data_IF_999648935178
#
_entry.id   IF_999648935178
#
_cell.length_a   1.000
_cell.length_b   1.000
_cell.length_c   1.000
_cell.angle_alpha   90.00
_cell.angle_beta   90.00
_cell.angle_gamma   90.00
#
_symmetry.space_group_name_H-M   'P 1'
#
loop_
_entity.id
_entity.type
_entity.pdbx_description
1 polymer ?
#
# COMPACT_ATOMS: atom_id res chain seq x y z
N UNK A 1 -71.15 13.01 -5.58
CA UNK A 1 -71.75 11.76 -6.55
C UNK A 1 -70.68 11.16 -6.90
N UNK A 2 -70.97 9.71 -6.64
CA UNK A 2 -71.18 8.13 -7.26
C UNK A 2 -70.22 8.28 -7.90
N UNK A 3 -69.73 7.15 -8.22
CA UNK A 3 -70.08 5.53 -8.00
C UNK A 3 -68.92 4.55 -8.29
N UNK A 4 -68.19 3.79 -7.73
CA UNK A 4 -68.18 2.46 -7.21
C UNK A 4 -68.44 1.54 -9.04
N UNK A 5 -67.69 0.18 -9.23
CA UNK A 5 -67.56 -0.77 -7.95
C UNK A 5 -67.01 -2.11 -8.94
N UNK A 6 -66.36 -3.10 -8.05
CA UNK A 6 -66.88 -4.49 -8.67
C UNK A 6 -65.65 -5.29 -9.41
N UNK A 7 -64.17 -6.08 -8.13
CA UNK A 7 -64.87 -7.27 -7.44
C UNK A 7 -65.24 -8.14 -7.91
N UNK A 8 -63.94 -9.27 -7.96
CA UNK A 8 -64.40 -10.62 -7.69
C UNK A 8 -63.27 -11.53 -7.53
N UNK A 9 -62.72 -11.93 -6.43
CA UNK A 9 -62.85 -12.83 -5.07
C UNK A 9 -62.76 -14.37 -5.60
N UNK A 10 -61.94 -15.57 -5.65
CA UNK A 10 -61.91 -16.32 -4.38
C UNK A 10 -60.87 -17.38 -4.32
N UNK A 11 -60.11 -17.88 -3.34
CA UNK A 11 -60.72 -18.24 -1.86
C UNK A 11 -59.83 -19.71 -1.82
N UNK A 12 -58.87 -19.25 -0.65
CA UNK A 12 -59.52 -20.79 0.42
C UNK A 12 -57.97 -20.04 1.72
N UNK A 13 -58.69 -20.00 2.80
CA UNK A 13 -59.15 -21.28 3.78
C UNK A 13 -57.93 -21.88 4.93
N UNK A 14 -57.31 -20.99 6.02
CA UNK A 14 -57.51 -21.16 7.20
C UNK A 14 -56.94 -22.25 7.39
N UNK A 15 -56.25 -22.18 8.99
CA UNK A 15 -56.71 -22.42 10.35
C UNK A 15 -55.44 -21.72 11.14
N UNK A 16 -55.67 -21.22 11.99
CA UNK A 16 -55.93 -20.75 13.70
C UNK A 16 -55.12 -21.75 15.00
N UNK A 17 -53.88 -20.62 15.30
CA UNK A 17 -55.03 -20.59 16.79
C UNK A 17 -53.62 -19.35 17.87
N UNK A 18 -53.58 -18.66 18.46
CA UNK A 18 -53.04 -17.75 19.19
C UNK A 18 -53.55 -18.58 20.62
N UNK A 19 -52.42 -17.95 21.82
CA UNK A 19 -51.77 -16.80 22.27
C UNK A 19 -50.45 -17.43 23.48
N UNK A 20 -49.68 -16.17 23.82
CA UNK A 20 -48.25 -16.06 24.98
C UNK A 20 -48.61 -16.43 26.16
N UNK A 21 -48.03 -16.14 27.39
CA UNK A 21 -46.93 -15.68 26.89
C UNK A 21 -45.75 -16.53 28.88
N UNK A 22 -44.85 -16.17 28.85
CA UNK A 22 -44.03 -16.26 30.52
C UNK A 22 -42.81 -17.70 30.17
N UNK A 23 -41.82 -17.32 31.16
CA UNK A 23 -40.95 -16.74 31.70
C UNK A 23 -39.58 -17.63 32.97
N UNK A 24 -38.31 -17.40 33.11
CA UNK A 24 -37.57 -17.64 33.93
C UNK A 24 -37.19 -19.13 34.05
N UNK A 25 -35.82 -19.43 34.94
CA UNK A 25 -35.04 -20.40 34.76
C UNK A 25 -35.40 -21.09 36.47
N UNK A 26 -34.64 -22.23 36.61
CA UNK A 26 -34.40 -22.61 37.14
C UNK A 26 -33.58 -24.36 37.46
N UNK A 27 -32.59 -24.68 37.52
CA UNK A 27 -31.64 -25.91 38.29
C UNK A 27 -30.46 -25.58 38.26
N UNK A 28 -29.59 -26.93 38.92
CA UNK A 28 -28.28 -26.04 39.77
C UNK A 28 -26.99 -26.72 39.85
N UNK A 29 -26.05 -25.53 39.82
CA UNK A 29 -24.26 -26.01 40.17
C UNK A 29 -24.31 -27.68 40.62
N UNK A 30 -23.51 -28.02 40.30
CA UNK A 30 -22.64 -29.67 41.09
C UNK A 30 -21.36 -28.97 41.49
N UNK A 31 -20.94 -29.52 42.92
CA UNK A 31 -20.00 -28.90 43.78
C UNK A 31 -18.97 -30.56 44.44
N UNK A 32 -18.34 -30.75 43.16
CA UNK A 32 -17.12 -31.81 43.10
C UNK A 32 -16.04 -31.63 42.65
N UNK A 33 -15.16 -30.80 43.02
CA UNK A 33 -14.04 -30.60 42.97
C UNK A 33 -12.62 -29.84 43.37
N UNK A 34 -12.59 -30.56 44.98
CA UNK A 34 -11.29 -30.11 45.66
C UNK A 34 -11.25 -31.49 46.51
N UNK A 35 -9.88 -32.38 46.10
CA UNK A 35 -9.21 -33.25 46.93
C UNK A 35 -8.56 -32.58 48.81
N UNK A 36 -8.81 -33.00 49.68
CA UNK A 36 -8.51 -32.71 50.91
C UNK A 36 -7.13 -33.24 51.58
N UNK A 37 -6.09 -33.40 50.93
CA UNK A 37 -5.14 -34.30 51.35
C UNK A 37 -3.66 -33.80 50.73
N UNK A 38 -3.13 -33.22 50.40
CA UNK A 38 -1.82 -32.41 50.04
C UNK A 38 -1.39 -31.57 50.18
N UNK A 39 -2.19 -30.17 50.32
CA UNK A 39 -1.76 -28.90 50.32
C UNK A 39 0.12 -28.13 49.64
N UNK A 40 -0.35 -27.89 48.81
CA UNK A 40 0.71 -27.47 47.69
C UNK A 40 1.45 -28.66 46.92
N UNK A 41 1.57 -28.30 45.22
CA UNK A 41 1.49 -27.14 44.20
C UNK A 41 1.54 -27.89 42.66
N UNK A 42 0.50 -27.81 41.88
CA UNK A 42 0.96 -27.33 40.42
C UNK A 42 0.27 -27.74 39.29
N UNK A 43 -0.17 -26.88 38.52
CA UNK A 43 -0.36 -26.64 37.11
C UNK A 43 -1.41 -27.76 36.65
N UNK A 44 -2.47 -27.31 35.92
CA UNK A 44 -2.85 -26.27 34.88
C UNK A 44 -3.96 -25.97 34.80
N UNK A 45 -4.87 -24.94 34.70
CA UNK A 45 -6.28 -24.69 34.70
C UNK A 45 -6.46 -24.62 33.30
N UNK A 46 -7.20 -25.75 32.73
CA UNK A 46 -7.61 -25.80 31.09
C UNK A 46 -9.06 -25.01 31.18
N UNK A 47 -9.07 -24.09 31.22
CA UNK A 47 -10.32 -22.94 30.90
C UNK A 47 -11.35 -23.70 30.07
N UNK A 48 -12.64 -24.03 30.56
CA UNK A 48 -13.34 -24.31 29.60
C UNK A 48 -14.50 -22.76 30.07
N UNK A 49 -15.47 -22.04 29.26
CA UNK A 49 -15.54 -22.57 27.72
C UNK A 49 -15.86 -20.99 27.39
N UNK A 50 -15.43 -20.43 26.22
CA UNK A 50 -15.85 -18.65 25.98
C UNK A 50 -16.19 -18.77 24.76
N UNK A 51 -17.58 -18.84 24.35
CA UNK A 51 -18.48 -18.24 23.34
C UNK A 51 -17.91 -16.79 23.36
N UNK A 52 -16.48 -16.52 22.82
CA UNK A 52 -16.55 -14.95 22.71
C UNK A 52 -16.47 -14.51 21.07
N UNK A 53 -17.88 -14.15 21.37
CA UNK A 53 -18.10 -13.24 19.56
C UNK A 53 -16.24 -12.90 19.41
N UNK A 54 -16.17 -13.39 18.04
CA UNK A 54 -14.94 -12.25 17.16
C UNK A 54 -15.70 -11.69 16.70
N UNK A 55 -15.16 -10.60 17.22
CA UNK A 55 -15.19 -9.10 16.53
C UNK A 55 -15.15 -8.94 15.01
N UNK A 56 -16.45 -9.29 14.65
CA UNK A 56 -16.91 -8.98 13.17
C UNK A 56 -16.98 -7.43 13.62
N UNK A 57 -16.32 -6.90 13.15
CA UNK A 57 -16.10 -5.38 12.80
C UNK A 57 -17.78 -5.10 12.63
N UNK A 58 -18.65 -4.28 13.92
CA UNK A 58 -19.48 -4.28 13.31
C UNK A 58 -19.41 -2.60 12.94
N UNK A 59 -19.68 -2.44 11.43
CA UNK A 59 -19.47 -1.12 11.54
C UNK A 59 -20.09 -0.70 11.14
N UNK A 60 -20.65 0.44 12.22
CA UNK A 60 -21.57 1.33 12.96
C UNK A 60 -22.04 2.00 12.24
N UNK A 61 -22.63 1.98 10.46
CA UNK A 61 -23.17 2.43 9.39
C UNK A 61 -24.06 3.34 10.08
N UNK A 62 -23.16 4.94 9.86
CA UNK A 62 -24.64 5.74 10.20
C UNK A 62 -24.37 6.48 9.41
N UNK A 63 -25.74 7.12 8.75
CA UNK A 63 -25.73 7.73 7.28
C UNK A 63 -24.76 9.00 7.64
N UNK A 64 -24.41 8.91 5.89
CA UNK A 64 -23.73 10.58 6.02
C UNK A 64 -21.87 10.20 6.26
N UNK A 65 -21.56 8.50 6.42
CA UNK A 65 -20.55 8.49 7.59
C UNK A 65 -19.37 7.60 6.60
N UNK A 66 -18.22 8.09 6.05
CA UNK A 66 -17.07 7.34 5.13
C UNK A 66 -16.38 6.58 5.82
N UNK A 67 -15.78 5.14 5.96
CA UNK A 67 -15.47 4.46 6.60
C UNK A 67 -14.06 3.69 5.30
N UNK A 68 -12.97 4.09 5.87
CA UNK A 68 -11.83 3.02 5.20
C UNK A 68 -11.45 1.69 6.16
N UNK A 69 -11.71 0.88 5.57
CA UNK A 69 -10.78 -0.68 6.28
C UNK A 69 -10.01 -1.09 5.27
N UNK A 70 -8.63 -1.83 5.61
CA UNK A 70 -7.66 -2.17 4.88
C UNK A 70 -6.47 -2.64 5.78
N UNK A 71 -5.97 -3.62 5.11
CA UNK A 71 -4.54 -3.96 5.62
C UNK A 71 -3.07 -4.37 5.29
N UNK A 72 -2.81 -3.68 4.99
CA UNK A 72 -1.18 -3.78 4.67
C UNK A 72 -0.92 -5.49 4.75
N UNK A 73 -1.21 -6.09 3.67
CA UNK A 73 -0.24 -7.31 4.08
C UNK A 73 1.23 -7.46 4.00
N UNK A 74 1.63 -7.46 5.15
CA UNK A 74 3.07 -7.65 5.80
C UNK A 74 4.27 -6.59 5.69
N UNK A 75 5.27 -6.91 6.00
CA UNK A 75 6.24 -5.92 6.40
C UNK A 75 6.83 -4.64 5.66
N UNK A 76 6.57 -4.75 3.95
CA UNK A 76 6.31 -3.78 2.90
C UNK A 76 5.67 -3.31 2.11
N UNK A 77 5.14 -1.87 2.82
CA UNK A 77 4.03 -1.45 1.93
C UNK A 77 2.79 -0.85 2.63
N UNK A 78 3.31 -0.75 4.34
CA UNK A 78 2.26 -0.15 4.84
C UNK A 78 2.24 1.46 4.60
N UNK A 79 1.10 1.92 5.16
CA UNK A 79 0.93 3.64 5.37
C UNK A 79 2.62 4.44 5.25
N UNK A 80 2.46 5.75 4.61
CA UNK A 80 3.72 6.61 4.87
C UNK A 80 3.30 7.45 5.71
N UNK A 81 4.40 8.12 6.92
CA UNK A 81 3.98 8.91 7.53
C UNK A 81 3.74 10.18 6.19
N UNK A 82 2.69 11.21 6.57
CA UNK A 82 2.33 11.59 4.93
C UNK A 82 1.07 12.69 5.10
N UNK A 83 1.15 13.30 4.43
CA UNK A 83 -0.44 13.97 4.00
C UNK A 83 -1.23 13.42 2.94
N UNK A 84 -2.51 13.54 2.97
CA UNK A 84 -3.36 13.02 2.20
C UNK A 84 -4.75 13.52 1.61
N UNK A 85 -5.06 13.16 0.37
CA UNK A 85 -6.87 13.90 0.66
C UNK A 85 -7.55 12.90 -0.16
N UNK A 86 -8.63 12.48 0.49
CA UNK A 86 -9.60 11.97 -0.07
C UNK A 86 -10.47 12.53 -1.00
N UNK A 87 -10.82 12.05 -2.62
CA UNK A 87 -11.35 12.79 -3.30
C UNK A 87 -12.74 12.13 -4.00
N UNK A 88 -13.97 12.70 -3.56
CA UNK A 88 -15.51 11.94 -4.67
C UNK A 88 -15.43 12.55 -6.55
N UNK A 89 -14.97 11.47 -7.03
CA UNK A 89 -15.82 11.76 -8.64
C UNK A 89 -17.06 11.45 -8.60
N UNK A 90 -17.87 11.87 -9.15
CA UNK A 90 -18.98 12.03 -10.20
C UNK A 90 -19.38 11.47 -11.42
N UNK A 91 -17.97 11.62 -12.27
CA UNK A 91 -17.84 11.08 -13.59
C UNK A 91 -18.50 12.77 -14.36
N UNK A 92 -19.15 14.01 -13.90
CA UNK A 92 -19.47 15.02 -14.32
C UNK A 92 -18.83 16.42 -14.33
N UNK A 93 -19.04 16.28 -12.71
CA UNK A 93 -18.38 17.40 -12.19
C UNK A 93 -17.19 17.39 -12.18
N UNK A 94 -15.72 18.52 -11.57
CA UNK A 94 -14.85 18.64 -10.75
C UNK A 94 -14.98 17.34 -9.67
N UNK A 95 -13.53 16.42 -9.28
CA UNK A 95 -13.61 16.00 -8.06
C UNK A 95 -13.76 16.81 -6.77
N UNK A 96 -14.74 16.60 -5.86
CA UNK A 96 -14.82 16.80 -4.66
C UNK A 96 -13.93 16.47 -3.63
N UNK A 97 -13.35 17.14 -2.79
CA UNK A 97 -12.63 17.33 -1.74
C UNK A 97 -13.43 16.23 -0.56
N UNK A 98 -13.46 15.41 0.30
CA UNK A 98 -13.71 14.55 1.08
C UNK A 98 -13.70 14.95 2.49
N UNK A 99 -11.84 14.52 2.57
CA UNK A 99 -11.05 14.95 3.57
C UNK A 99 -9.88 14.99 2.91
N UNK A 100 -9.29 15.87 4.31
CA UNK A 100 -7.64 16.19 4.08
C UNK A 100 -7.16 14.72 5.78
N UNK A 101 -6.29 14.36 5.69
CA UNK A 101 -5.58 13.71 7.30
C UNK A 101 -4.05 13.92 6.70
N UNK A 102 -3.73 13.48 7.95
CA UNK A 102 -2.36 12.81 8.46
C UNK A 102 -2.61 10.89 8.44
N UNK A 103 -1.43 10.64 7.84
CA UNK A 103 -1.19 9.51 8.22
C UNK A 103 0.14 9.26 9.26
N UNK A 104 0.32 8.69 10.43
CA UNK A 104 1.79 8.70 11.24
C UNK A 104 1.70 6.38 11.28
N UNK A 105 2.71 6.46 10.96
CA UNK A 105 2.83 5.39 10.84
C UNK A 105 3.46 4.60 12.27
N UNK A 106 4.38 5.51 12.89
CA UNK A 106 5.21 5.63 14.01
C UNK A 106 4.45 5.79 15.32
N UNK A 107 3.26 6.69 14.78
CA UNK A 107 2.16 6.67 15.78
C UNK A 107 0.86 5.32 15.92
N UNK A 108 0.98 4.70 14.48
CA UNK A 108 -0.25 3.99 13.95
C UNK A 108 -1.26 5.03 14.22
N UNK A 109 -1.72 5.64 13.35
CA UNK A 109 -3.05 6.72 14.02
C UNK A 109 -2.98 7.77 12.50
N UNK A 110 -4.51 7.83 12.42
CA UNK A 110 -5.23 8.96 11.41
C UNK A 110 -6.00 9.71 11.90
N UNK A 111 -5.38 11.45 11.60
CA UNK A 111 -5.73 12.30 12.20
C UNK A 111 -5.88 13.20 11.14
N UNK A 112 -6.22 14.56 11.73
CA UNK A 112 -6.69 15.47 10.84
C UNK A 112 -5.24 16.41 10.80
N UNK A 113 -5.43 17.76 9.92
CA UNK A 113 -4.47 18.41 9.76
C UNK A 113 -3.21 19.10 10.68
N UNK A 114 -3.98 19.08 11.26
CA UNK A 114 -3.95 19.89 13.16
C UNK A 114 -3.55 18.85 14.04
N UNK A 115 -3.84 17.98 13.45
CA UNK A 115 -3.62 16.82 14.51
C UNK A 115 -4.35 16.90 15.79
N UNK A 116 -5.52 17.43 15.93
CA UNK A 116 -6.22 17.30 16.66
C UNK A 116 -7.35 16.21 17.10
N UNK A 117 -7.68 15.71 15.44
CA UNK A 117 -8.86 14.96 15.72
C UNK A 117 -8.66 13.44 15.22
N UNK A 118 -8.57 12.70 15.59
CA UNK A 118 -8.36 11.39 15.78
C UNK A 118 -9.52 10.38 14.96
N UNK A 119 -9.45 10.19 13.29
CA UNK A 119 -9.68 9.80 12.41
C UNK A 119 -9.88 7.90 12.93
N UNK A 120 -9.09 7.75 13.46
CA UNK A 120 -8.72 6.18 13.30
C UNK A 120 -7.35 5.61 13.52
N UNK A 121 -7.17 4.53 13.25
CA UNK A 121 -5.57 3.81 13.18
C UNK A 121 -5.30 3.34 11.39
N UNK A 122 -4.32 2.51 11.25
CA UNK A 122 -3.86 2.32 9.88
C UNK A 122 -4.64 1.26 9.52
N UNK A 123 -5.46 0.24 10.56
CA UNK A 123 -6.04 -0.84 9.85
C UNK A 123 -7.78 0.37 9.65
N UNK A 124 -8.05 0.94 10.03
CA UNK A 124 -9.62 1.76 10.01
C UNK A 124 -9.25 2.51 10.53
N UNK A 125 -10.32 3.73 9.47
CA UNK A 125 -10.13 5.05 9.84
C UNK A 125 -12.01 5.49 9.33
N UNK A 126 -12.55 6.76 9.93
CA UNK A 126 -13.56 6.71 9.52
C UNK A 126 -13.55 8.56 9.06
N UNK A 127 -14.53 9.16 8.09
CA UNK A 127 -14.96 10.43 8.15
C UNK A 127 -16.55 11.23 8.08
N UNK A 128 -16.42 11.75 8.77
CA UNK A 128 -18.01 12.12 8.76
C UNK A 128 -17.67 13.76 9.15
N UNK A 129 -19.56 14.67 8.75
CA UNK A 129 -19.10 15.89 8.60
C UNK A 129 -18.63 16.74 9.83
N UNK A 130 -18.68 15.78 11.33
CA UNK A 130 -18.43 16.50 12.39
C UNK A 130 -17.18 16.63 12.51
N UNK A 131 -16.59 15.38 12.41
CA UNK A 131 -15.00 15.24 12.42
C UNK A 131 -13.82 15.87 11.52
N UNK A 132 -14.45 16.38 10.21
CA UNK A 132 -13.68 17.06 9.05
C UNK A 132 -14.51 18.21 8.98
N UNK A 133 -15.33 18.80 9.40
CA UNK A 133 -15.93 20.11 9.06
C UNK A 133 -16.18 20.75 7.89
N UNK A 134 -16.23 19.48 7.38
CA UNK A 134 -16.61 19.91 5.92
C UNK A 134 -18.28 18.77 5.55
N UNK A 135 -19.16 19.30 4.67
CA UNK A 135 -20.33 18.71 4.68
C UNK A 135 -19.90 17.67 3.18
N UNK A 136 -20.61 16.30 4.17
CA UNK A 136 -20.77 15.22 2.76
C UNK A 136 -21.43 15.39 1.96
N UNK A 137 -22.42 16.49 1.00
CA UNK A 137 -23.32 15.92 0.08
C UNK A 137 -22.40 15.15 -1.22
N UNK A 138 -21.05 15.31 -1.36
CA UNK A 138 -20.31 14.54 -2.83
C UNK A 138 -20.32 12.94 -2.93
N UNK A 139 -20.47 12.86 -1.76
CA UNK A 139 -19.83 11.01 -1.80
C UNK A 139 -21.45 10.27 -2.55
N UNK A 140 -22.20 10.89 -2.03
CA UNK A 140 -23.36 10.02 -2.32
C UNK A 140 -23.75 9.51 -3.80
N UNK A 141 -23.02 10.40 -4.55
CA UNK A 141 -23.60 10.38 -6.56
C UNK A 141 -21.90 9.77 -6.78
N UNK A 142 -20.84 9.48 -6.08
CA UNK A 142 -19.99 9.62 -6.78
C UNK A 142 -19.64 8.12 -6.98
N UNK A 143 -19.10 8.01 -8.72
CA UNK A 143 -19.06 7.12 -9.14
C UNK A 143 -17.67 6.34 -9.17
N UNK A 144 -16.21 7.22 -8.24
CA UNK A 144 -14.99 6.88 -7.89
C UNK A 144 -14.45 7.64 -7.15
N UNK A 145 -14.53 7.00 -5.69
CA UNK A 145 -13.36 7.39 -4.69
C UNK A 145 -11.98 7.14 -5.18
N UNK A 146 -10.84 8.14 -4.55
CA UNK A 146 -9.39 8.16 -4.97
C UNK A 146 -9.05 9.44 -3.96
N UNK A 147 -7.90 8.53 -3.74
CA UNK A 147 -6.86 9.22 -2.59
C UNK A 147 -5.50 9.39 -3.41
N UNK A 148 -4.99 10.61 -2.91
CA UNK A 148 -3.69 11.10 -3.29
C UNK A 148 -2.95 11.72 -2.21
N UNK A 149 -1.27 11.59 -2.36
CA UNK A 149 -0.56 12.18 -2.02
C UNK A 149 -0.29 13.93 -1.94
N UNK A 150 0.26 14.38 -0.50
CA UNK A 150 0.18 15.35 -0.80
C UNK A 150 1.16 16.36 -0.46
N UNK A 151 1.61 17.59 -1.01
CA UNK A 151 3.42 17.71 -0.64
C UNK A 151 3.38 18.82 0.72
N UNK A 152 2.69 19.17 1.05
CA UNK A 152 2.17 19.98 2.41
C UNK A 152 0.79 19.99 2.56
N UNK A 153 0.76 19.74 3.93
CA UNK A 153 -1.23 20.49 4.87
C UNK A 153 -1.02 21.94 3.89
N UNK A 154 -2.58 21.86 3.74
CA UNK A 154 -2.78 23.18 3.54
C UNK A 154 -2.76 23.36 2.10
N UNK A 155 -1.89 23.12 0.44
CA UNK A 155 -1.70 24.00 0.10
C UNK A 155 -1.46 22.75 -1.73
N UNK A 156 -3.04 22.72 -2.09
CA UNK A 156 -3.21 22.81 -3.20
C UNK A 156 -4.16 23.35 -3.77
N UNK A 157 -4.12 24.11 -5.42
CA UNK A 157 -4.49 24.64 -6.08
C UNK A 157 -5.97 24.32 -6.77
N UNK A 158 -7.09 24.70 -5.82
CA UNK A 158 -8.54 24.35 -6.39
C UNK A 158 -8.37 22.76 -6.53
N UNK A 159 -7.72 21.59 -6.82
CA UNK A 159 -7.88 20.07 -6.90
C UNK A 159 -6.79 19.17 -6.69
N UNK A 160 -7.47 18.08 -7.06
CA UNK A 160 -6.72 16.40 -6.85
C UNK A 160 -4.99 17.13 -6.70
N UNK A 161 -4.25 16.39 -6.16
CA UNK A 161 -2.74 15.95 -6.18
C UNK A 161 -2.90 15.22 -7.26
N UNK A 162 -1.19 15.43 -8.30
CA UNK A 162 -1.52 14.50 -9.63
C UNK A 162 -1.15 13.09 -9.25
N UNK A 163 -0.78 12.62 -7.95
CA UNK A 163 -0.02 11.80 -7.28
C UNK A 163 -1.16 10.95 -6.84
N UNK A 164 -2.48 10.02 -7.54
CA UNK A 164 -3.05 9.13 -6.62
C UNK A 164 -2.25 7.78 -6.54
N UNK A 165 -2.87 7.60 -5.20
CA UNK A 165 -2.52 6.19 -5.12
C UNK A 165 -3.11 4.86 -4.38
N UNK A 166 -3.95 5.36 -4.68
CA UNK A 166 -5.51 4.40 -4.03
C UNK A 166 -6.75 5.13 -5.03
N UNK A 167 -7.46 4.19 -5.88
CA UNK A 167 -8.76 4.32 -6.49
C UNK A 167 -9.50 3.16 -6.55
N UNK A 168 -10.84 3.10 -6.90
CA UNK A 168 -11.79 2.70 -6.82
C UNK A 168 -13.42 2.87 -7.07
N UNK A 169 -13.89 1.97 -8.03
CA UNK A 169 -15.44 2.58 -8.71
C UNK A 169 -16.40 1.90 -7.72
N UNK A 170 -17.40 3.05 -7.52
CA UNK A 170 -18.36 2.67 -6.37
C UNK A 170 -19.29 1.99 -7.03
N UNK A 171 -19.80 0.88 -6.25
CA UNK A 171 -21.03 0.66 -6.77
C UNK A 171 -22.05 0.20 -5.28
N UNK A 172 -23.17 0.54 -4.99
CA UNK A 172 -24.16 0.68 -4.09
C UNK A 172 -23.55 1.28 -2.27
N UNK A 173 -22.83 2.22 -3.02
CA UNK A 173 -22.37 2.76 -1.57
C UNK A 173 -21.02 1.99 -0.97
N UNK A 174 -20.27 0.66 -1.89
CA UNK A 174 -19.10 0.22 -1.32
C UNK A 174 -17.54 0.44 -2.87
N UNK A 175 -16.80 0.59 -2.54
CA UNK A 175 -15.32 0.17 -3.24
C UNK A 175 -14.57 -0.11 -2.79
N UNK A 176 -13.97 -0.95 -4.26
CA UNK A 176 -12.60 -1.55 -3.43
C UNK A 176 -11.61 -0.74 -4.12
N UNK A 177 -10.39 -0.40 -3.01
CA UNK A 177 -9.85 0.72 -3.31
C UNK A 177 -8.25 -0.15 -3.35
N UNK A 178 -7.80 0.27 -4.68
CA UNK A 178 -6.43 -0.31 -5.11
C UNK A 178 -5.31 0.26 -5.71
N UNK A 179 -4.24 -0.24 -5.93
CA UNK A 179 -3.49 0.82 -6.27
C UNK A 179 -3.36 1.14 -7.94
N UNK A 180 -4.11 -0.09 -8.55
CA UNK A 180 -4.70 -0.55 -9.52
C UNK A 180 -5.33 0.86 -10.12
N UNK A 181 -6.63 0.88 -9.20
CA UNK A 181 -7.54 1.24 -9.49
C UNK A 181 -8.29 1.20 -10.67
N UNK A 182 -8.84 2.38 -11.01
CA UNK A 182 -9.67 2.54 -12.47
C UNK A 182 -8.84 2.99 -13.29
N UNK A 183 -8.65 2.55 -14.73
CA UNK A 183 -7.62 3.28 -15.67
C UNK A 183 -7.60 4.46 -15.42
N UNK A 184 -8.83 5.36 -15.49
CA UNK A 184 -8.77 6.81 -15.02
C UNK A 184 -7.65 7.46 -14.21
N UNK A 185 -7.88 6.69 -12.85
CA UNK A 185 -6.78 7.47 -11.78
C UNK A 185 -5.97 6.01 -11.23
N UNK A 186 -6.01 5.02 -11.44
CA UNK A 186 -5.01 3.91 -11.16
C UNK A 186 -3.75 4.40 -11.52
N UNK A 187 -2.55 3.82 -11.26
CA UNK A 187 -1.37 3.77 -11.17
C UNK A 187 -0.82 2.60 -12.53
N UNK A 188 -1.13 1.21 -12.06
CA UNK A 188 -0.94 0.16 -13.15
C UNK A 188 -1.12 -0.55 -12.55
N UNK A 189 -1.50 -1.74 -13.21
CA UNK A 189 -1.53 -3.14 -13.22
C UNK A 189 -0.18 -3.79 -12.45
N UNK A 190 0.51 -4.18 -11.34
CA UNK A 190 1.37 -4.81 -10.97
C UNK A 190 1.45 -6.49 -10.71
N UNK A 191 0.30 -6.93 -10.67
CA UNK A 191 0.01 -8.11 -10.52
C UNK A 191 0.96 -9.35 -11.20
N UNK A 192 1.18 -8.87 -12.80
CA UNK A 192 2.43 -9.84 -13.49
C UNK A 192 3.72 -9.84 -13.99
N UNK A 193 4.01 -8.40 -12.45
CA UNK A 193 5.80 -7.91 -12.98
C UNK A 193 6.83 -9.01 -13.15
N UNK A 194 7.99 -8.57 -13.74
CA UNK A 194 8.83 -9.39 -13.50
C UNK A 194 10.26 -8.97 -14.23
N UNK A 195 11.27 -9.59 -13.55
CA UNK A 195 12.90 -9.12 -14.47
C UNK A 195 13.60 -9.46 -13.71
N UNK A 196 14.80 -9.37 -13.84
CA UNK A 196 15.89 -10.11 -13.37
C UNK A 196 17.33 -8.63 -13.68
N UNK A 197 18.36 -8.98 -13.11
CA UNK A 197 19.25 -8.58 -12.98
C UNK A 197 20.71 -8.97 -12.82
N UNK A 198 21.70 -8.59 -13.10
CA UNK A 198 22.75 -8.84 -13.42
C UNK A 198 24.19 -7.90 -12.37
N UNK A 199 24.77 -8.17 -11.40
CA UNK A 199 26.10 -7.82 -10.90
C UNK A 199 27.29 -7.32 -11.89
N UNK A 200 27.25 -6.24 -12.24
CA UNK A 200 28.69 -6.09 -13.16
C UNK A 200 28.95 -4.50 -12.68
N UNK A 201 30.26 -4.11 -13.27
CA UNK A 201 31.14 -2.25 -13.34
C UNK A 201 31.26 -1.91 -14.87
N UNK A 202 30.54 -1.89 -15.88
CA UNK A 202 30.66 -1.50 -16.96
C UNK A 202 31.43 0.03 -17.29
N UNK A 203 31.29 0.84 -15.89
CA UNK A 203 31.54 2.39 -16.23
C UNK A 203 33.35 2.59 -15.81
N UNK A 204 33.37 1.87 -15.29
CA UNK A 204 35.85 1.99 -15.34
C UNK A 204 35.97 0.84 -15.84
N UNK A 205 35.34 -0.14 -16.81
CA UNK A 205 35.65 -1.05 -17.69
C UNK A 205 36.84 -0.28 -19.21
N UNK A 206 37.80 -0.03 -18.80
CA UNK A 206 38.59 0.42 -20.15
C UNK A 206 38.97 -0.79 -21.38
N UNK A 207 39.25 -2.14 -20.53
CA UNK A 207 39.65 -2.95 -21.37
C UNK A 207 38.88 -4.27 -20.04
N UNK A 208 37.91 -4.32 -20.14
CA UNK A 208 37.04 -5.95 -19.70
C UNK A 208 37.75 -6.46 -18.54
N UNK A 209 38.02 -5.57 -17.59
CA UNK A 209 38.63 -6.31 -16.11
C UNK A 209 37.36 -6.21 -14.77
N UNK A 210 36.99 -7.49 -14.96
CA UNK A 210 35.98 -7.90 -14.03
C UNK A 210 36.35 -8.20 -12.62
N UNK A 211 37.25 -7.04 -12.02
CA UNK A 211 37.42 -7.16 -10.47
C UNK A 211 36.43 -6.71 -9.85
N UNK A 212 35.65 -5.85 -9.80
CA UNK A 212 34.54 -5.48 -8.98
C UNK A 212 33.41 -5.79 -9.60
N UNK A 213 33.57 -6.18 -10.66
CA UNK A 213 32.05 -6.32 -10.84
C UNK A 213 30.43 -6.85 -9.42
N UNK A 214 31.12 -6.94 -8.61
CA UNK A 214 30.36 -6.42 -7.48
C UNK A 214 29.99 -5.53 -6.57
N UNK A 215 30.36 -4.59 -6.93
CA UNK A 215 30.22 -3.10 -6.93
C UNK A 215 29.43 -2.06 -7.52
N UNK A 216 28.45 -2.71 -8.94
CA UNK A 216 27.31 -2.13 -9.52
C UNK A 216 26.51 -3.44 -10.02
N UNK A 217 25.22 -3.17 -10.48
CA UNK A 217 23.86 -3.50 -10.48
C UNK A 217 23.11 -3.07 -11.89
N UNK A 218 22.93 -3.81 -12.75
CA UNK A 218 22.30 -3.50 -13.71
C UNK A 218 21.44 -4.22 -14.14
N UNK A 219 20.29 -3.87 -14.63
CA UNK A 219 18.67 -4.58 -15.02
C UNK A 219 18.30 -5.01 -16.38
N UNK A 220 19.48 -5.73 -16.94
CA UNK A 220 19.73 -6.66 -17.76
C UNK A 220 19.48 -8.33 -18.22
N UNK A 221 19.76 -8.72 -18.81
CA UNK A 221 20.23 -9.91 -19.12
C UNK A 221 21.47 -10.58 -19.00
N UNK A 222 22.35 -11.62 -19.18
CA UNK A 222 23.60 -11.52 -20.00
C UNK A 222 23.92 -11.57 -21.25
N UNK A 223 22.74 -11.47 -22.65
CA UNK A 223 22.90 -11.22 -23.52
C UNK A 223 23.03 -9.80 -23.89
N UNK A 224 23.25 -8.67 -22.98
CA UNK A 224 22.25 -8.06 -22.06
C UNK A 224 21.36 -6.90 -23.03
N UNK A 225 20.09 -7.71 -23.23
CA UNK A 225 18.80 -7.15 -23.58
C UNK A 225 18.07 -6.28 -22.05
N UNK A 226 17.10 -5.64 -21.95
CA UNK A 226 16.71 -5.00 -20.88
C UNK A 226 15.78 -6.35 -20.33
N UNK A 227 15.88 -6.37 -18.95
CA UNK A 227 15.52 -7.73 -18.09
C UNK A 227 13.96 -7.03 -16.94
N UNK A 228 13.87 -5.61 -17.23
CA UNK A 228 12.79 -5.68 -16.66
C UNK A 228 11.40 -5.79 -17.72
N UNK A 229 10.28 -6.14 -17.01
CA UNK A 229 9.08 -6.71 -17.31
C UNK A 229 7.72 -5.58 -16.55
N UNK A 230 7.59 -4.53 -16.47
CA UNK A 230 6.92 -3.02 -15.67
C UNK A 230 6.07 -2.83 -16.42
N UNK A 231 4.80 -2.16 -16.35
CA UNK A 231 3.58 -1.39 -17.00
C UNK A 231 4.37 0.14 -17.32
N UNK A 232 3.52 0.60 -17.61
CA UNK A 232 3.99 1.75 -18.65
C UNK A 232 3.45 2.40 -17.39
N UNK A 233 4.10 3.68 -16.63
CA UNK A 233 3.25 4.98 -15.80
C UNK A 233 3.07 5.82 -16.77
N UNK A 234 1.72 6.55 -15.40
CA UNK A 234 1.86 7.95 -16.06
C UNK A 234 3.24 8.68 -15.18
N UNK A 235 3.14 9.73 -15.82
CA UNK A 235 3.45 10.56 -16.53
C UNK A 235 4.08 11.37 -14.81
N UNK A 236 3.59 11.22 -13.92
CA UNK A 236 3.76 11.41 -12.31
C UNK A 236 3.65 10.62 -11.62
N UNK A 237 4.64 9.56 -12.01
CA UNK A 237 5.48 7.94 -11.33
C UNK A 237 6.92 8.00 -12.15
N UNK A 238 7.90 7.41 -11.08
CA UNK A 238 8.83 6.90 -11.85
C UNK A 238 9.13 5.49 -11.27
N UNK A 239 9.63 4.54 -12.03
CA UNK A 239 10.42 3.67 -11.36
C UNK A 239 11.68 4.36 -10.30
N UNK A 240 12.13 3.36 -9.56
CA UNK A 240 13.55 4.19 -8.93
C UNK A 240 14.11 2.68 -7.99
N UNK A 241 15.18 2.12 -8.60
CA UNK A 241 16.35 0.94 -8.20
C UNK A 241 16.87 1.37 -7.05
N UNK A 242 17.27 0.73 -6.20
CA UNK A 242 17.79 0.68 -5.02
C UNK A 242 19.20 -0.47 -4.70
N UNK A 243 19.94 -0.74 -3.61
CA UNK A 243 20.28 -1.34 -3.38
C UNK A 243 20.32 -1.29 -1.56
N UNK A 244 19.64 -2.54 -0.60
CA UNK A 244 19.23 -1.88 0.25
C UNK A 244 20.13 -2.76 1.13
N UNK A 245 20.99 -2.86 2.14
CA UNK A 245 21.63 -3.52 3.31
C UNK A 245 21.00 -4.17 4.20
N UNK A 246 20.92 -5.05 4.02
CA UNK A 246 19.79 -6.05 5.04
C UNK A 246 20.31 -6.44 6.37
N UNK A 247 21.60 -5.91 6.56
CA UNK A 247 22.34 -6.53 7.76
C UNK A 247 21.94 -4.68 8.43
N UNK A 248 22.42 -3.55 8.02
CA UNK A 248 22.75 -2.43 8.32
C UNK A 248 21.53 -1.50 8.14
N UNK A 249 20.87 -1.92 7.31
CA UNK A 249 19.49 -1.17 6.68
C UNK A 249 20.28 0.39 5.66
N UNK A 250 21.60 0.02 5.59
CA UNK A 250 21.85 1.06 4.49
C UNK A 250 20.98 1.15 3.27
N UNK A 251 20.90 1.75 2.49
CA UNK A 251 20.40 2.60 1.12
C UNK A 251 20.87 3.37 -0.15
N UNK A 252 20.71 2.59 -0.78
CA UNK A 252 21.57 3.30 -2.10
C UNK A 252 20.27 3.37 -3.32
N UNK A 253 20.19 4.51 -3.80
CA UNK A 253 19.43 4.75 -5.53
C UNK A 253 20.76 3.83 -6.33
N UNK A 254 20.00 3.48 -7.29
CA UNK A 254 20.52 3.16 -8.98
C UNK A 254 20.04 4.05 -9.48
N UNK A 255 19.57 5.41 -9.40
CA UNK A 255 18.63 6.01 -10.19
C UNK A 255 16.82 5.51 -10.60
N UNK A 256 16.87 6.80 -11.15
CA UNK A 256 15.01 6.64 -11.50
C UNK A 256 15.44 6.65 -13.19
N UNK A 257 14.08 5.85 -13.34
CA UNK A 257 14.25 4.97 -14.73
C UNK A 257 12.36 5.21 -15.18
N UNK A 258 12.05 5.84 -16.95
CA UNK A 258 10.90 5.52 -17.48
C UNK A 258 11.64 6.28 -18.75
N UNK A 259 11.55 5.36 -19.49
CA UNK A 259 11.44 3.73 -19.78
C UNK A 259 12.06 2.89 -19.40
N UNK A 260 12.21 1.43 -19.43
CA UNK A 260 12.86 0.40 -19.21
C UNK A 260 14.41 -0.22 -19.66
N UNK A 261 13.86 0.89 -21.18
CA UNK A 261 14.98 0.20 -22.04
C UNK A 261 16.00 1.36 -22.66
N UNK A 262 15.81 2.22 -20.77
CA UNK A 262 17.18 3.68 -21.17
C UNK A 262 18.17 3.59 -19.99
N UNK A 263 19.16 4.27 -20.15
CA UNK A 263 19.63 4.26 -18.86
C UNK A 263 18.69 5.43 -18.09
N UNK A 264 19.05 5.61 -16.37
CA UNK A 264 17.89 5.87 -15.85
C UNK A 264 18.72 7.49 -15.83
N UNK A 265 18.05 8.40 -15.29
CA UNK A 265 17.97 9.63 -15.51
C UNK A 265 19.15 10.49 -15.07
N UNK A 266 19.80 10.29 -13.86
CA UNK A 266 21.27 10.38 -13.87
C UNK A 266 22.66 9.59 -14.09
N UNK A 267 22.35 8.54 -14.69
CA UNK A 267 23.81 7.88 -15.25
C UNK A 267 24.55 8.42 -15.56
N UNK A 268 24.35 10.04 -16.76
CA UNK A 268 25.59 10.74 -16.96
C UNK A 268 25.85 11.63 -15.92
N UNK A 269 25.40 11.99 -14.75
CA UNK A 269 25.76 12.52 -14.11
C UNK A 269 26.35 11.82 -12.41
N UNK A 270 25.58 10.97 -11.85
CA UNK A 270 25.89 10.12 -11.04
C UNK A 270 27.33 10.24 -10.92
N UNK A 271 27.91 10.45 -9.42
CA UNK A 271 29.65 10.82 -9.37
C UNK A 271 29.95 9.49 -8.62
N UNK A 272 29.03 8.45 -8.25
CA UNK A 272 30.00 7.32 -7.95
C UNK A 272 30.56 6.28 -9.10
N UNK A 273 29.93 6.27 -10.25
CA UNK A 273 30.77 5.94 -11.41
C UNK A 273 31.58 5.74 -11.79
N UNK A 274 32.47 5.11 -12.27
CA UNK A 274 33.55 4.73 -13.30
C UNK A 274 33.68 6.14 -14.05
N UNK A 275 35.34 6.67 -14.46
CA UNK A 275 35.17 7.51 -15.54
C UNK A 275 35.31 7.22 -16.95
N UNK A 276 35.14 6.22 -17.25
CA UNK A 276 35.67 5.59 -18.61
C UNK A 276 34.18 5.88 -19.63
N UNK A 277 33.20 5.55 -19.29
CA UNK A 277 32.16 5.87 -19.81
C UNK A 277 30.95 5.59 -18.83
N UNK A 278 29.56 5.76 -19.22
CA UNK A 278 28.53 5.83 -18.24
C UNK A 278 27.52 4.68 -18.43
N UNK A 279 27.93 2.99 -18.58
CA UNK A 279 27.55 2.24 -18.28
C UNK A 279 26.77 1.07 -19.58
N UNK A 280 25.88 0.88 -19.36
CA UNK A 280 24.82 0.22 -20.44
C UNK A 280 23.71 1.18 -20.50
N UNK A 281 23.33 0.48 -21.95
CA UNK A 281 21.71 1.54 -22.49
C UNK A 281 20.56 0.73 -21.80
N UNK A 282 20.64 0.60 -20.30
CA UNK A 282 19.92 0.15 -19.67
C UNK A 282 19.52 0.69 -17.93
N UNK A 283 18.52 0.21 -17.25
CA UNK A 283 18.94 1.21 -15.90
C UNK A 283 19.79 0.19 -15.27
N UNK A 284 20.76 1.31 -14.62
CA UNK A 284 21.30 0.56 -13.36
C UNK A 284 22.79 1.12 -13.15
N UNK A 285 23.64 1.23 -11.57
CA UNK A 285 24.72 1.82 -11.42
C UNK A 285 25.77 1.25 -10.81
N UNK A 286 26.81 2.04 -11.14
CA UNK A 286 28.27 0.85 -10.27
C UNK A 286 28.24 2.61 -9.44
N UNK A 287 28.96 1.87 -8.41
CA UNK A 287 29.38 1.95 -7.15
C UNK A 287 30.77 1.84 -6.71
N UNK A 288 31.47 2.14 -7.75
CA UNK A 288 32.57 1.89 -7.89
C UNK A 288 33.87 2.96 -7.04
N UNK A 289 33.21 4.19 -6.71
CA UNK A 289 33.84 5.33 -6.00
C UNK A 289 32.71 5.91 -5.19
N UNK A 290 33.75 6.70 -4.08
CA UNK A 290 32.66 7.53 -3.05
C UNK A 290 31.69 8.51 -3.74
N UNK A 291 30.27 8.36 -2.76
CA UNK A 291 29.35 9.56 -3.55
C UNK A 291 29.88 10.61 -2.48
N UNK A 292 30.54 12.15 -3.32
CA UNK A 292 30.14 13.06 -2.85
C UNK A 292 29.12 13.57 -1.65
N UNK A 293 29.55 14.01 -0.17
CA UNK A 293 28.77 14.71 0.36
C UNK A 293 28.07 13.03 1.63
N UNK A 294 27.84 11.70 1.35
CA UNK A 294 28.04 10.75 2.45
C UNK A 294 29.27 10.22 2.77
N UNK A 295 29.24 9.20 3.98
CA UNK A 295 29.78 8.42 4.64
C UNK A 295 30.29 7.45 4.15
N UNK A 296 30.14 7.04 2.51
CA UNK A 296 30.08 5.85 1.89
C UNK A 296 31.67 6.09 1.51
N UNK A 297 32.23 4.64 1.62
CA UNK A 297 33.72 4.29 1.35
C UNK A 297 33.76 4.08 -0.43
N UNK A 298 34.13 4.51 -1.38
CA UNK A 298 34.94 4.02 -2.43
C UNK A 298 34.89 2.51 -2.47
N UNK A 299 34.07 1.73 -3.03
CA UNK A 299 33.77 0.56 -3.71
C UNK A 299 33.68 -0.25 -3.23
N UNK A 300 31.82 -0.30 -2.94
CA UNK A 300 31.12 -1.26 -2.01
C UNK A 300 30.82 -2.15 -2.76
N UNK A 301 31.27 -4.01 -2.20
CA UNK A 301 31.02 -4.75 -2.64
C UNK A 301 29.40 -5.15 -1.97
N UNK A 302 28.72 -4.82 -3.12
CA UNK A 302 26.68 -5.55 -3.05
C UNK A 302 26.98 -7.17 -2.93
N UNK A 303 28.42 -8.70 -2.56
CA UNK A 303 28.04 -9.39 -2.61
C UNK A 303 27.42 -9.94 -1.75
N UNK A 304 27.40 -9.66 -0.63
CA UNK A 304 26.71 -10.40 0.61
C UNK A 304 25.78 -9.31 1.25
N UNK A 305 24.89 -9.73 1.86
CA UNK A 305 23.86 -8.51 2.84
C UNK A 305 23.44 -7.77 1.98
N UNK A 306 23.04 -7.67 0.93
CA UNK A 306 22.49 -6.83 -0.19
C UNK A 306 21.26 -7.04 -0.96
N UNK A 307 20.30 -6.33 -1.36
CA UNK A 307 19.17 -6.19 -1.58
C UNK A 307 18.94 -5.71 -3.24
N UNK A 308 18.73 -6.24 -4.06
CA UNK A 308 18.11 -5.07 -5.15
C UNK A 308 16.76 -4.65 -5.11
N UNK A 309 16.32 -3.32 -5.09
CA UNK A 309 14.82 -3.24 -4.82
C UNK A 309 14.44 -1.95 -6.15
N UNK A 310 13.15 -2.37 -6.49
CA UNK A 310 12.45 -1.57 -7.38
C UNK A 310 11.57 -1.14 -6.70
N UNK A 311 11.33 0.41 -6.33
CA UNK A 311 9.93 1.12 -6.17
C UNK A 311 9.29 1.62 -7.18
N UNK A 312 8.31 2.02 -6.67
CA UNK A 312 7.32 2.88 -7.19
C UNK A 312 7.31 4.44 -6.40
N UNK A 313 7.64 5.46 -7.11
CA UNK A 313 7.99 7.05 -6.83
C UNK A 313 7.31 7.50 -7.60
N UNK A 314 7.32 9.10 -6.69
CA UNK A 314 5.78 9.81 -7.14
C UNK A 314 6.74 11.16 -8.16
N UNK A 315 6.58 11.69 -8.90
CA UNK A 315 7.46 12.47 -9.63
C UNK A 315 6.99 14.10 -9.51
N UNK A 316 7.69 15.03 -9.39
CA UNK A 316 8.76 14.50 -8.70
C UNK A 316 8.92 14.25 -7.58
N UNK A 317 9.83 13.44 -6.70
CA UNK A 317 10.46 12.61 -5.70
C UNK A 317 11.17 13.51 -4.83
N UNK A 318 10.90 14.19 -3.90
CA UNK A 318 11.90 14.78 -2.41
C UNK A 318 12.27 13.92 -1.64
N UNK A 319 12.10 12.62 -1.40
CA UNK A 319 12.65 12.22 -0.61
C UNK A 319 13.74 11.31 -0.78
N UNK A 320 14.67 11.14 -0.05
CA UNK A 320 15.96 10.36 0.11
C UNK A 320 15.91 8.85 0.38
N UNK A 321 14.71 8.22 0.90
CA UNK A 321 14.44 7.12 1.44
C UNK A 321 13.74 6.74 0.22
N UNK A 322 13.89 5.09 -0.28
CA UNK A 322 12.70 4.50 -1.09
C UNK A 322 11.34 4.31 -1.25
N UNK A 323 10.34 4.55 -1.52
CA UNK A 323 9.01 4.29 -1.16
C UNK A 323 8.57 3.45 -0.62
N UNK A 324 7.53 2.74 0.18
CA UNK A 324 7.22 1.87 0.50
C UNK A 324 6.27 0.97 -0.30
N UNK A 325 6.10 1.51 -1.61
CA UNK A 325 5.58 0.92 -2.89
C UNK A 325 6.82 -0.24 -3.58
N UNK A 326 7.17 -1.27 -2.61
CA UNK A 326 8.20 -2.06 -3.45
C UNK A 326 7.56 -3.32 -4.17
N UNK A 327 7.93 -2.89 -5.78
CA UNK A 327 7.55 -3.95 -6.90
C UNK A 327 8.31 -5.26 -6.96
N UNK A 328 9.80 -4.86 -6.94
CA UNK A 328 10.41 -5.88 -6.97
C UNK A 328 11.74 -6.20 -6.55
N UNK A 329 11.87 -7.02 -6.07
CA UNK A 329 13.32 -7.30 -4.76
C UNK A 329 13.88 -8.50 -4.80
N UNK A 330 15.22 -8.65 -4.69
CA UNK A 330 16.09 -9.80 -5.30
C UNK A 330 17.28 -9.74 -4.14
N UNK A 331 17.77 -11.02 -3.85
CA UNK A 331 19.43 -10.39 -2.85
C UNK A 331 20.28 -10.71 -4.12
N UNK A 332 21.16 -9.72 -3.81
CA UNK A 332 22.62 -9.92 -4.08
C UNK A 332 23.41 -10.81 -3.82
N UNK A 333 23.86 -11.18 -5.03
CA UNK A 333 24.77 -11.94 -4.73
C UNK A 333 26.07 -11.83 -5.56
N UNK A 334 27.20 -12.42 -5.11
CA UNK A 334 28.40 -11.85 -4.80
C UNK A 334 28.62 -12.31 -6.62
N UNK A 335 28.71 -13.01 -7.38
CA UNK A 335 29.18 -13.68 -8.71
C UNK A 335 29.00 -12.51 -9.93
N UNK A 336 29.76 -11.51 -10.05
CA UNK A 336 29.39 -11.04 -11.09
C UNK A 336 29.22 -12.24 -12.53
N UNK A 337 28.26 -11.93 -13.55
CA UNK A 337 27.99 -12.91 -15.02
C UNK A 337 27.12 -13.73 -14.31
N UNK A 338 26.35 -13.45 -13.27
CA UNK A 338 25.14 -14.50 -13.25
C UNK A 338 23.94 -13.28 -13.37
N UNK A 339 23.23 -13.88 -13.42
CA UNK A 339 21.11 -13.21 -13.52
C UNK A 339 20.77 -13.73 -12.53
N UNK A 340 20.13 -12.80 -11.78
CA UNK A 340 19.87 -13.10 -10.07
C UNK A 340 18.49 -12.62 -10.48
N UNK A 341 16.72 -13.60 -10.65
CA UNK A 341 15.60 -13.37 -10.58
C UNK A 341 15.06 -12.38 -10.03
N UNK A 342 14.42 -11.02 -9.51
CA UNK A 342 13.31 -10.26 -9.04
C UNK A 342 12.23 -11.34 -8.44
N UNK A 343 12.06 -11.10 -7.40
CA UNK A 343 10.39 -11.40 -7.05
C UNK A 343 9.58 -10.34 -6.66
N UNK A 344 7.97 -10.59 -7.23
CA UNK A 344 7.21 -9.81 -7.45
C UNK A 344 6.24 -9.16 -5.64
N UNK A 345 6.72 -8.19 -5.36
CA UNK A 345 6.26 -8.26 -4.42
C UNK A 345 4.79 -7.04 -4.26
N UNK A 346 4.37 -6.20 -5.67
CA UNK A 346 3.48 -5.66 -5.58
C UNK A 346 2.22 -5.88 -5.34
N UNK A 347 2.02 -7.68 -4.65
CA UNK A 347 0.84 -8.33 -3.46
C UNK A 347 0.64 -7.67 -2.19
N UNK A 348 1.81 -6.42 -1.99
CA UNK A 348 1.74 -6.33 -0.51
C UNK A 348 1.73 -4.49 -0.64
N UNK A 349 0.90 -4.31 -1.71
CA UNK A 349 0.51 -2.71 -2.07
C UNK A 349 -0.50 -2.44 -1.00
N UNK A 350 -0.63 -1.36 -1.07
CA UNK A 350 -2.06 -1.22 0.35
C UNK A 350 -3.33 -1.22 -0.72
N UNK A 351 -4.29 -1.90 -0.19
CA UNK A 351 -5.39 -2.02 -0.43
C UNK A 351 -6.59 -1.58 0.90
N UNK A 352 -7.72 -0.72 0.43
CA UNK A 352 -8.52 -1.00 1.06
C UNK A 352 -10.48 -1.09 0.42
N UNK A 353 -10.94 -1.52 1.66
CA UNK A 353 -12.49 -0.83 1.36
C UNK A 353 -12.90 0.20 1.75
N UNK A 354 -14.13 0.91 0.67
CA UNK A 354 -14.85 2.48 0.88
C UNK A 354 -16.01 1.65 0.93
N UNK A 355 -16.26 2.16 2.64
CA UNK A 355 -18.07 1.95 2.70
C UNK A 355 -18.71 3.31 3.09
N UNK A 356 -19.49 3.96 2.04
CA UNK A 356 -20.66 5.06 2.51
C UNK A 356 -21.95 4.15 2.77
N UNK A 357 -22.38 4.69 3.99
CA UNK A 357 -23.62 4.60 4.20
C UNK A 357 -24.47 5.92 3.69
N UNK A 358 -25.51 5.63 2.62
CA UNK A 358 -26.66 6.89 2.73
C UNK A 358 -27.26 7.43 3.65
#
# INVERSE_FOLDING_TARGET
RRRRRHCHRQRAICLLYLPSPLRILAEPIPTDAVNAMTGFSAMTVEMNPLNLALPQLTATATPGMLSFTGSAPGEIGGPRDGFYAVWSDDGVNPPDLVARFIVSVAAGTVTSLDGMTLFGSLAAFTFDPANTGLPFPAVENAVEIFITLQAQPGVSPGGPSPHAVLSGQMTAGQGALTVFGTQARGIADFSQVSGSFICSTPTDNAVGVAANDGMGIWFRTLTGLPALDLPVLPVTWRYEGWVENTVTGERRSTGRFCPLASPDEDAMTWPGRGMVNTGFSVPGQDFVRADPGTTIPAGVDLGTGWMAVITLEPFPDTSLDPSAFVILNGPLSTMGGVSAPFTNRAGTFPTGTLTFDP
#
